data_IF_348430797143
#
_entry.id   IF_348430797143
#
_cell.length_a   1.000
_cell.length_b   1.000
_cell.length_c   1.000
_cell.angle_alpha   90.00
_cell.angle_beta   90.00
_cell.angle_gamma   90.00
#
_symmetry.space_group_name_H-M   'P 1'
#
loop_
_entity.id
_entity.type
_entity.pdbx_description
1 polymer ?
#
# COMPACT_ATOMS: atom_id res chain seq x y z
N UNK A 1 -9.84 2.73 8.59
CA UNK A 1 -10.27 1.79 8.46
C UNK A 1 -9.59 0.70 8.95
N UNK A 2 -10.25 -0.37 10.32
CA UNK A 2 -10.05 -1.52 10.59
C UNK A 2 -9.02 -2.06 10.17
N UNK A 3 -8.08 -2.14 10.39
CA UNK A 3 -7.00 -3.72 10.21
C UNK A 3 -7.39 -4.44 9.79
N UNK A 4 -8.46 -5.53 10.24
CA UNK A 4 -9.05 -6.43 10.13
C UNK A 4 -10.04 -6.74 8.87
N UNK A 5 -10.26 -5.54 8.15
CA UNK A 5 -11.05 -5.38 7.09
C UNK A 5 -10.39 -5.47 5.90
N UNK A 6 -8.82 -5.24 5.95
CA UNK A 6 -8.47 -4.40 5.28
C UNK A 6 -7.99 -5.67 3.72
N UNK A 7 -8.14 -6.85 3.95
CA UNK A 7 -8.09 -7.95 3.43
C UNK A 7 -9.32 -8.26 2.46
N UNK A 8 -10.67 -7.76 3.03
CA UNK A 8 -11.81 -7.90 2.31
C UNK A 8 -12.32 -6.41 1.27
N UNK A 9 -11.33 -5.55 1.79
CA UNK A 9 -11.57 -3.80 1.10
C UNK A 9 -10.78 -3.85 0.12
N UNK A 10 -9.49 -4.99 -0.12
CA UNK A 10 -8.30 -4.64 -0.88
C UNK A 10 -8.35 -5.35 -1.91
N UNK A 11 -9.73 -5.95 -2.57
CA UNK A 11 -9.33 -7.24 -3.25
C UNK A 11 -8.92 -6.74 -4.27
N UNK A 12 -8.77 -5.18 -4.85
CA UNK A 12 -8.21 -4.42 -6.20
C UNK A 12 -6.79 -4.99 -6.29
N UNK A 13 -6.20 -5.04 -4.79
CA UNK A 13 -4.44 -4.91 -4.82
C UNK A 13 -4.64 -6.51 -4.48
N UNK A 14 -4.92 -7.44 -4.53
CA UNK A 14 -4.81 -8.28 -4.23
C UNK A 14 -5.10 -9.06 -5.65
N UNK A 15 -5.97 -8.58 -6.62
CA UNK A 15 -5.92 -9.16 -8.25
C UNK A 15 -4.81 -9.07 -8.86
N UNK A 16 -4.43 -7.90 -8.47
CA UNK A 16 -3.40 -7.42 -9.40
C UNK A 16 -1.84 -7.96 -8.73
N UNK A 17 -1.94 -8.08 -7.28
CA UNK A 17 -0.43 -9.06 -6.76
C UNK A 17 -1.18 -11.02 -7.24
N UNK A 18 -2.24 -11.18 -7.51
CA UNK A 18 -2.41 -12.31 -7.93
C UNK A 18 -1.72 -12.53 -9.53
N UNK A 19 -1.96 -11.76 -10.39
CA UNK A 19 -1.86 -11.69 -11.80
C UNK A 19 -0.14 -11.31 -11.92
N UNK A 20 0.56 -10.25 -10.98
CA UNK A 20 1.75 -10.09 -10.83
C UNK A 20 2.68 -11.69 -10.69
N UNK A 21 2.06 -12.42 -9.88
CA UNK A 21 2.63 -13.67 -9.45
C UNK A 21 2.14 -14.70 -11.07
N UNK A 22 1.23 -14.60 -11.48
CA UNK A 22 1.12 -15.39 -12.63
C UNK A 22 1.71 -15.40 -13.70
N UNK A 23 2.15 -14.09 -13.79
CA UNK A 23 3.35 -13.95 -14.90
C UNK A 23 4.48 -13.94 -14.62
N UNK A 24 4.90 -14.73 -12.95
CA UNK A 24 6.09 -14.62 -12.77
C UNK A 24 6.93 -13.85 -11.94
N UNK A 25 6.52 -12.53 -11.73
CA UNK A 25 6.80 -11.47 -11.01
C UNK A 25 6.70 -11.78 -9.35
N UNK A 26 7.72 -12.53 -8.53
CA UNK A 26 7.62 -13.25 -7.00
C UNK A 26 7.88 -12.03 -6.24
N UNK A 27 8.58 -11.08 -6.78
CA UNK A 27 8.31 -9.97 -5.67
C UNK A 27 7.27 -8.72 -6.06
N UNK A 28 6.62 -8.34 -5.34
CA UNK A 28 5.42 -7.73 -4.71
C UNK A 28 5.48 -6.31 -3.60
N UNK A 29 5.70 -5.49 -3.70
CA UNK A 29 5.92 -4.53 -2.20
C UNK A 29 4.33 -3.93 -2.60
N UNK A 30 3.60 -3.55 -1.81
CA UNK A 30 2.98 -2.55 -1.82
C UNK A 30 2.76 -1.36 -0.66
N UNK A 31 3.07 -0.05 -1.72
CA UNK A 31 2.59 1.22 -0.18
C UNK A 31 1.37 1.46 -0.94
N UNK A 32 0.54 1.78 0.78
CA UNK A 32 -0.41 2.44 0.40
C UNK A 32 -1.16 3.45 0.99
N UNK A 33 -1.40 4.28 0.73
CA UNK A 33 -1.68 5.51 1.30
C UNK A 33 -2.92 5.96 2.16
N UNK A 34 -2.94 5.01 3.46
CA UNK A 34 -3.93 4.70 4.30
C UNK A 34 -4.25 5.76 5.31
N UNK A 35 -5.55 6.01 5.79
CA UNK A 35 -5.99 7.09 6.80
C UNK A 35 -6.13 8.59 6.38
N UNK A 36 -7.01 8.39 5.03
CA UNK A 36 -6.76 10.06 4.65
C UNK A 36 -7.56 11.17 5.70
N UNK A 37 -8.52 10.13 5.88
CA UNK A 37 -9.81 10.68 6.98
C UNK A 37 -10.56 11.88 6.18
N UNK A 38 -11.37 12.39 6.44
CA UNK A 38 -12.09 13.74 6.16
C UNK A 38 -11.90 14.82 5.93
N UNK A 39 -10.46 15.39 6.52
CA UNK A 39 -10.18 16.92 6.29
C UNK A 39 -8.63 16.61 5.40
N UNK A 40 -8.23 17.84 5.51
CA UNK A 40 -6.98 18.00 4.41
C UNK A 40 -5.64 17.37 5.51
N UNK A 41 -5.71 18.10 6.37
CA UNK A 41 -4.73 18.39 7.24
C UNK A 41 -4.08 16.55 7.58
N UNK A 42 -5.21 15.50 7.64
CA UNK A 42 -5.44 14.51 7.57
C UNK A 42 -5.30 13.62 6.08
N UNK A 43 -5.16 13.92 5.37
CA UNK A 43 -5.04 13.50 3.94
C UNK A 43 -3.45 13.92 3.68
N UNK A 44 -3.14 15.10 4.04
CA UNK A 44 -1.64 15.15 3.75
C UNK A 44 -0.73 14.61 4.65
N UNK A 45 -1.32 14.51 6.27
CA UNK A 45 -0.27 13.37 7.28
C UNK A 45 -0.59 11.86 6.43
N UNK A 46 -1.63 11.35 5.95
CA UNK A 46 -1.83 9.80 5.55
C UNK A 46 -0.45 10.33 4.27
N UNK A 47 -0.89 11.04 2.93
CA UNK A 47 0.13 11.27 2.23
C UNK A 47 2.02 11.05 2.96
N UNK A 48 2.53 12.21 3.58
CA UNK A 48 3.76 12.53 4.17
C UNK A 48 4.26 10.72 4.90
N UNK A 49 2.95 10.24 5.33
CA UNK A 49 3.48 8.88 6.39
C UNK A 49 3.68 8.08 5.14
N UNK A 50 2.90 7.48 4.63
CA UNK A 50 3.40 7.03 2.94
C UNK A 50 4.54 7.06 2.58
N UNK A 51 4.93 8.65 2.00
CA UNK A 51 6.18 8.91 1.26
C UNK A 51 7.51 8.47 2.17
N UNK A 52 7.46 8.82 3.88
CA UNK A 52 8.71 8.62 4.21
C UNK A 52 8.66 6.42 4.44
N UNK A 53 7.83 6.00 3.95
CA UNK A 53 7.97 4.84 3.84
C UNK A 53 9.16 4.31 2.49
N UNK A 54 9.20 4.80 1.60
CA UNK A 54 9.66 4.82 0.33
C UNK A 54 11.48 4.50 0.75
N UNK A 55 11.78 5.50 1.25
CA UNK A 55 13.23 4.63 1.86
C UNK A 55 13.40 3.03 1.85
N UNK A 56 12.65 2.54 2.71
CA UNK A 56 13.10 1.84 3.25
C UNK A 56 12.16 0.38 2.29
N UNK A 57 11.34 0.88 1.04
CA UNK A 57 11.18 -0.11 0.24
C UNK A 57 12.16 0.02 -0.79
N UNK A 58 12.56 0.47 -1.16
CA UNK A 58 13.93 0.91 -1.81
C UNK A 58 14.84 -0.02 -1.47
N UNK A 59 14.98 -0.06 -0.21
CA UNK A 59 16.48 -0.72 0.36
C UNK A 59 16.08 -2.21 0.38
N UNK A 60 14.86 -2.63 0.10
CA UNK A 60 14.46 -3.97 0.16
C UNK A 60 14.97 -4.47 -1.59
N UNK A 61 14.57 -3.72 -2.49
CA UNK A 61 14.65 -3.89 -3.36
C UNK A 61 16.30 -4.47 -4.17
N UNK A 62 17.08 -3.91 -3.44
CA UNK A 62 18.88 -3.60 -3.99
C UNK A 62 19.47 -4.81 -2.40
#
# INVERSE_FOLDING_TARGET
>A
IPWILKPALSKGLNYVHDIMRFVGINTFDELLVDGTGETEEERQYAIKTAVSKIPALIERLF
#
